data_IF_613668611237
#
_entry.id   IF_613668611237
#
_cell.length_a   1.000
_cell.length_b   1.000
_cell.length_c   1.000
_cell.angle_alpha   90.00
_cell.angle_beta   90.00
_cell.angle_gamma   90.00
#
_symmetry.space_group_name_H-M   'P 1'
#
loop_
_entity.id
_entity.type
_entity.pdbx_description
1 polymer ?
#
# COMPACT_ATOMS: atom_id res chain seq x y z
N UNK A 1 -2.59 8.77 1.61
CA UNK A 1 -2.88 10.33 1.64
C UNK A 1 -2.31 10.20 0.22
N UNK A 2 -3.01 11.29 -0.32
CA UNK A 2 -2.74 10.98 -1.93
C UNK A 2 -2.47 12.52 -1.66
N UNK A 3 -1.17 12.93 -2.34
CA UNK A 3 -0.76 14.54 -2.81
C UNK A 3 -1.44 15.02 -3.46
N UNK A 4 -2.27 14.90 -4.61
CA UNK A 4 -3.39 15.66 -5.50
C UNK A 4 -4.36 16.13 -4.59
N UNK A 5 -4.72 15.45 -3.47
CA UNK A 5 -6.16 15.40 -2.71
C UNK A 5 -6.10 15.98 -0.96
N UNK A 6 -5.45 17.21 -0.88
CA UNK A 6 -5.35 17.75 0.80
C UNK A 6 -6.14 18.65 0.60
N UNK A 7 -6.27 19.23 2.19
CA UNK A 7 -7.43 20.17 2.66
C UNK A 7 -7.57 21.70 1.44
N UNK A 8 -6.52 22.07 0.52
CA UNK A 8 -6.65 23.02 0.03
C UNK A 8 -8.40 22.62 -1.27
N UNK A 9 -7.50 21.31 -1.66
CA UNK A 9 -8.05 21.22 -2.60
C UNK A 9 -9.97 20.26 -2.19
N UNK A 10 -10.08 20.12 -0.83
CA UNK A 10 -11.43 19.90 -0.50
C UNK A 10 -12.08 21.60 -0.52
N UNK A 11 -11.56 22.37 0.03
CA UNK A 11 -11.69 23.83 0.16
C UNK A 11 -12.28 24.30 -1.33
N UNK A 12 -11.69 24.01 -2.70
CA UNK A 12 -11.26 24.56 -3.92
C UNK A 12 -12.79 24.02 -4.59
N UNK A 13 -13.38 22.57 -4.01
CA UNK A 13 -14.35 21.70 -4.40
C UNK A 13 -15.46 22.12 -3.74
N UNK A 14 -15.93 23.12 -2.80
CA UNK A 14 -16.95 23.58 -2.24
C UNK A 14 -17.07 22.83 -1.02
N UNK A 15 -16.00 22.33 -0.31
CA UNK A 15 -16.93 21.59 0.93
C UNK A 15 -16.84 22.55 2.04
N UNK A 16 -17.93 21.91 2.56
CA UNK A 16 -17.86 23.38 4.13
C UNK A 16 -16.70 22.66 5.11
N UNK A 17 -16.40 24.43 6.23
CA UNK A 17 -15.40 24.25 6.92
C UNK A 17 -15.44 22.94 7.83
N UNK A 18 -16.35 22.79 8.36
CA UNK A 18 -16.93 21.52 9.15
C UNK A 18 -16.04 20.62 8.52
N UNK A 19 -17.07 20.29 7.18
CA UNK A 19 -16.45 18.81 6.56
C UNK A 19 -14.96 18.85 6.53
N UNK A 20 -14.29 19.49 6.02
CA UNK A 20 -12.81 19.81 6.26
C UNK A 20 -12.26 19.91 7.31
N UNK A 21 -12.23 20.44 8.81
CA UNK A 21 -12.19 19.98 10.06
C UNK A 21 -12.07 18.42 10.13
N UNK A 22 -13.65 17.39 10.07
CA UNK A 22 -14.04 16.12 10.06
C UNK A 22 -12.74 15.42 9.78
N UNK A 23 -12.64 16.07 8.03
CA UNK A 23 -11.55 15.05 7.58
C UNK A 23 -10.26 15.14 7.82
N UNK A 24 -9.86 16.41 8.51
CA UNK A 24 -8.76 16.74 9.21
C UNK A 24 -8.74 15.39 10.44
N UNK A 25 -9.81 16.00 11.03
CA UNK A 25 -9.89 15.20 11.91
C UNK A 25 -9.32 13.49 12.16
N UNK A 26 -9.99 12.89 11.03
CA UNK A 26 -10.17 11.89 10.90
C UNK A 26 -8.60 10.82 10.28
N UNK A 27 -8.14 11.95 9.59
CA UNK A 27 -6.98 11.70 8.83
C UNK A 27 -5.92 11.34 9.92
N UNK A 28 -5.95 12.96 10.72
CA UNK A 28 -4.93 13.01 11.98
C UNK A 28 -5.06 12.16 12.95
N UNK A 29 -5.82 11.71 13.48
CA UNK A 29 -6.33 10.70 14.37
C UNK A 29 -5.55 9.10 14.07
N UNK A 30 -5.58 8.91 12.64
CA UNK A 30 -5.62 7.82 12.25
C UNK A 30 -3.89 7.57 11.77
N UNK A 31 -3.13 8.84 11.68
CA UNK A 31 -1.85 8.75 11.49
C UNK A 31 -1.21 8.70 12.53
N UNK A 32 -1.91 9.43 14.39
CA UNK A 32 -1.41 9.33 15.32
C UNK A 32 -1.25 7.93 15.72
N UNK A 33 -2.66 6.91 15.48
CA UNK A 33 -2.87 5.85 16.10
C UNK A 33 -1.67 4.60 15.63
N UNK A 34 -0.85 5.07 14.21
CA UNK A 34 -0.42 3.55 13.17
C UNK A 34 0.44 4.37 13.12
N UNK A 35 1.33 5.49 12.49
CA UNK A 35 2.21 6.01 12.21
C UNK A 35 2.91 7.34 12.87
N UNK A 36 2.45 7.63 13.54
CA UNK A 36 3.77 8.78 14.57
C UNK A 36 4.76 8.05 15.38
N UNK A 37 6.16 8.41 15.34
CA UNK A 37 6.65 7.60 16.48
C UNK A 37 6.41 7.73 17.62
N UNK A 38 6.38 6.96 18.19
CA UNK A 38 6.29 6.76 19.95
C UNK A 38 7.07 7.82 20.79
N UNK A 39 7.19 8.57 21.34
CA UNK A 39 7.98 8.92 22.28
C UNK A 39 8.33 8.20 23.78
N UNK A 40 9.29 7.54 22.91
CA UNK A 40 10.16 6.64 24.24
C UNK A 40 9.91 5.31 24.68
N UNK A 41 9.10 4.12 23.34
CA UNK A 41 9.23 3.12 23.74
C UNK A 41 9.74 2.17 23.33
N UNK A 42 10.82 1.40 23.85
CA UNK A 42 11.16 0.27 23.41
C UNK A 42 10.19 -1.04 23.64
N UNK A 43 10.06 -1.92 22.33
CA UNK A 43 9.29 -2.98 22.34
C UNK A 43 7.81 -3.50 22.50
N UNK A 44 7.13 -3.70 21.47
CA UNK A 44 5.91 -4.25 21.27
C UNK A 44 4.99 -3.20 20.18
N UNK A 45 5.30 -3.73 19.08
CA UNK A 45 4.68 -2.95 17.91
C UNK A 45 3.18 -3.33 18.00
N UNK A 46 2.48 -2.16 18.21
CA UNK A 46 0.76 -2.30 17.86
C UNK A 46 0.74 -2.80 16.44
N UNK A 47 1.19 -3.71 15.65
CA UNK A 47 1.01 -4.02 14.67
C UNK A 47 -0.66 -4.06 14.30
N UNK A 48 -1.18 -3.33 13.14
CA UNK A 48 -1.98 -3.44 12.41
C UNK A 48 -2.92 -4.51 12.12
N UNK A 49 -3.34 -5.41 12.58
CA UNK A 49 -3.86 -7.22 12.11
C UNK A 49 -3.85 -7.48 10.47
N UNK A 50 -4.64 -6.30 10.17
CA UNK A 50 -4.51 -5.85 8.59
C UNK A 50 -3.23 -5.83 7.92
N UNK A 51 -2.59 -5.02 8.25
CA UNK A 51 -1.66 -4.68 7.54
C UNK A 51 0.12 -5.57 7.04
N UNK A 52 -0.23 -6.50 8.36
CA UNK A 52 0.80 -7.83 8.26
C UNK A 52 1.50 -8.28 7.06
N UNK A 53 1.58 -7.81 5.81
CA UNK A 53 1.97 -8.56 4.73
C UNK A 53 2.70 -7.35 3.29
N UNK A 54 2.40 -6.37 3.86
CA UNK A 54 3.36 -5.47 2.73
C UNK A 54 4.19 -4.56 3.23
N UNK A 55 4.14 -4.36 4.48
CA UNK A 55 5.01 -2.96 4.52
C UNK A 55 6.76 -2.86 4.10
N UNK A 56 6.63 -2.40 2.79
CA UNK A 56 7.66 -1.95 2.36
C UNK A 56 8.55 -0.96 3.13
N UNK A 57 9.73 -1.37 3.77
CA UNK A 57 10.53 -0.52 4.60
C UNK A 57 9.82 0.10 5.55
N UNK A 58 10.32 0.17 7.26
CA UNK A 58 10.64 0.49 8.22
C UNK A 58 11.78 1.86 8.23
N UNK A 59 11.87 2.97 7.88
CA UNK A 59 12.69 3.79 8.44
C UNK A 59 13.02 3.80 9.78
N UNK A 60 14.23 3.88 10.11
CA UNK A 60 14.42 4.71 11.17
C UNK A 60 14.19 5.90 11.53
N UNK A 61 13.60 6.24 12.84
CA UNK A 61 12.91 7.42 13.16
C UNK A 61 14.21 8.09 13.50
N UNK A 62 14.64 8.74 12.01
CA UNK A 62 15.43 10.63 12.59
C UNK A 62 13.90 11.89 12.53
N UNK A 63 13.63 11.90 13.87
CA UNK A 63 12.79 12.98 14.28
C UNK A 63 13.20 14.41 13.57
N UNK A 64 12.52 14.70 12.50
CA UNK A 64 12.80 16.08 12.36
C UNK A 64 11.19 16.94 12.34
N UNK A 65 11.21 17.70 12.91
CA UNK A 65 9.88 18.68 13.08
C UNK A 65 9.02 19.02 12.06
N UNK A 66 9.62 18.63 10.68
CA UNK A 66 8.62 18.53 9.57
C UNK A 66 7.93 17.56 8.96
N UNK A 67 7.91 16.35 9.29
CA UNK A 67 7.15 15.46 9.65
C UNK A 67 5.92 15.14 10.31
N UNK A 68 5.20 16.28 10.40
CA UNK A 68 3.93 16.40 10.97
C UNK A 68 2.81 16.02 10.22
N UNK A 69 1.94 15.43 10.36
CA UNK A 69 0.26 15.12 9.04
C UNK A 69 -0.11 16.46 9.21
N UNK A 70 -0.11 17.36 10.42
CA UNK A 70 -0.82 18.55 10.34
C UNK A 70 -0.31 19.20 9.44
N UNK A 71 1.12 19.69 9.06
CA UNK A 71 1.77 20.25 7.74
C UNK A 71 1.44 20.17 6.19
N UNK A 72 1.68 18.30 6.35
CA UNK A 72 1.47 17.97 5.02
C UNK A 72 0.36 18.16 4.41
N UNK A 73 -1.31 18.18 5.37
CA UNK A 73 -2.28 18.34 5.23
C UNK A 73 -2.87 19.89 4.25
N UNK A 74 -2.07 20.84 5.21
CA UNK A 74 -2.18 22.05 4.83
C UNK A 74 -1.35 22.86 3.57
N UNK A 75 -0.17 22.13 3.48
CA UNK A 75 1.10 22.31 2.31
C UNK A 75 -0.23 22.23 1.32
N UNK A 76 0.29 23.06 0.00
CA UNK A 76 -0.54 23.34 -1.36
C UNK A 76 -0.24 21.67 -1.88
N UNK A 77 -0.70 21.28 -2.86
CA UNK A 77 -1.08 20.81 -3.49
C UNK A 77 -0.25 20.02 -4.59
N UNK A 78 -0.08 18.67 -4.54
CA UNK A 78 1.01 18.25 -5.52
C UNK A 78 0.15 18.32 -7.33
N UNK A 79 0.28 18.86 -7.88
CA UNK A 79 -0.14 19.08 -9.65
C UNK A 79 0.33 17.68 -10.16
N UNK A 80 -0.80 16.96 -10.45
CA UNK A 80 -0.45 16.16 -11.17
C UNK A 80 0.30 15.89 -12.54
N UNK A 81 0.97 17.07 -13.16
CA UNK A 81 2.03 16.85 -14.22
C UNK A 81 3.66 16.32 -12.98
N UNK A 82 3.81 17.24 -11.89
CA UNK A 82 4.56 16.63 -11.05
C UNK A 82 4.86 15.29 -10.80
N UNK A 83 3.34 14.57 -10.76
CA UNK A 83 3.03 12.99 -10.39
C UNK A 83 3.73 12.49 -11.56
N UNK A 84 3.31 12.91 -13.02
CA UNK A 84 3.39 12.43 -13.99
C UNK A 84 4.95 12.21 -14.21
N UNK A 85 5.70 13.15 -14.32
CA UNK A 85 7.03 13.25 -14.20
C UNK A 85 7.61 12.29 -13.54
N UNK A 86 7.60 11.80 -12.02
CA UNK A 86 7.95 10.85 -11.34
C UNK A 86 7.76 9.47 -11.86
N UNK A 87 6.55 9.84 -12.75
CA UNK A 87 6.20 8.12 -13.06
C UNK A 87 5.16 7.20 -12.15
N UNK A 88 4.27 8.38 -11.72
CA UNK A 88 2.84 7.99 -11.18
C UNK A 88 3.25 8.35 -9.68
N UNK A 89 1.97 8.27 -9.04
CA UNK A 89 1.50 9.19 -7.61
C UNK A 89 2.47 7.52 -6.49
N UNK A 90 2.39 6.48 -6.41
CA UNK A 90 3.54 5.81 -6.11
C UNK A 90 4.60 5.93 -5.57
N UNK A 91 5.02 6.11 -6.78
CA UNK A 91 6.93 6.58 -7.66
C UNK A 91 7.24 7.78 -6.50
N UNK A 92 6.49 8.87 -7.02
CA UNK A 92 6.55 10.08 -6.08
C UNK A 92 6.03 9.94 -4.17
N UNK A 93 5.69 9.35 -4.17
CA UNK A 93 5.54 9.38 -2.87
C UNK A 93 6.34 8.12 -2.07
N UNK A 94 7.17 7.55 -3.14
CA UNK A 94 8.39 6.49 -2.32
C UNK A 94 9.16 7.40 -2.63
N UNK A 95 9.38 8.00 -3.20
CA UNK A 95 11.01 9.33 -3.44
C UNK A 95 11.38 10.05 -2.59
N UNK A 96 9.51 10.42 -1.92
CA UNK A 96 9.50 11.55 -0.76
C UNK A 96 9.49 10.54 0.79
N UNK A 97 9.98 9.34 0.51
CA UNK A 97 10.07 8.78 2.08
C UNK A 97 11.68 9.39 2.48
N UNK A 98 12.26 9.49 1.98
CA UNK A 98 13.50 10.19 2.42
C UNK A 98 13.39 11.06 3.35
N UNK A 99 12.34 12.29 2.90
CA UNK A 99 12.21 13.45 3.56
C UNK A 99 11.49 13.61 4.75
N UNK A 100 9.97 12.54 4.62
CA UNK A 100 9.02 12.77 5.48
C UNK A 100 8.46 11.30 5.67
N UNK A 101 9.26 10.04 6.46
CA UNK A 101 9.00 8.72 6.01
C UNK A 101 7.39 8.00 6.60
N UNK A 102 7.05 9.13 7.67
CA UNK A 102 6.40 8.64 8.47
C UNK A 102 4.73 8.71 7.75
N UNK A 103 5.03 10.37 6.99
CA UNK A 103 3.80 10.98 5.87
C UNK A 103 3.58 9.99 5.25
N UNK A 104 4.68 9.76 4.43
CA UNK A 104 4.94 8.93 3.06
C UNK A 104 4.50 7.51 3.25
N UNK A 105 5.13 6.80 4.23
CA UNK A 105 4.82 5.47 5.10
C UNK A 105 3.18 5.41 4.85
N UNK A 106 2.37 6.10 5.16
CA UNK A 106 0.84 6.16 5.45
C UNK A 106 0.09 6.88 4.04
N UNK A 107 1.19 7.21 3.15
CA UNK A 107 0.39 8.06 1.80
C UNK A 107 0.22 6.47 1.02
N UNK A 108 1.84 5.58 0.83
CA UNK A 108 2.24 4.62 0.06
C UNK A 108 1.28 3.26 0.63
N UNK A 109 0.95 3.38 1.93
CA UNK A 109 -0.36 1.99 1.91
C UNK A 109 -1.87 2.28 1.86
N UNK A 110 -1.97 3.56 1.93
CA UNK A 110 -3.26 3.91 1.33
C UNK A 110 -3.73 3.62 -0.15
N UNK A 111 -2.39 4.45 -0.96
CA UNK A 111 -2.71 3.87 -2.66
C UNK A 111 -1.99 2.62 -2.84
N UNK A 112 -1.65 1.67 -2.60
CA UNK A 112 -1.12 0.24 -2.47
C UNK A 112 -2.87 -0.47 -2.35
N UNK A 113 -3.48 0.28 -1.16
CA UNK A 113 -4.87 -0.34 -1.16
C UNK A 113 -5.53 -0.50 -2.62
N UNK A 114 -6.09 -1.97 -2.91
CA UNK A 114 -7.28 -2.05 -4.30
C UNK A 114 -8.63 -1.30 -4.23
N UNK A 115 -8.68 -0.28 -5.24
CA UNK A 115 -9.62 0.19 -4.79
C UNK A 115 -10.82 -1.04 -5.22
N UNK A 116 -10.51 -2.08 -5.42
CA UNK A 116 -11.83 -2.66 -5.66
C UNK A 116 -11.21 -4.05 -5.56
N UNK A 117 -12.49 -5.33 -5.11
CA UNK A 117 -11.90 -6.77 -4.52
C UNK A 117 -12.22 -7.21 -6.06
N UNK A 118 -11.98 -6.76 -7.23
CA UNK A 118 -12.01 -7.43 -8.57
C UNK A 118 -11.01 -8.13 -8.86
N UNK A 119 -9.72 -7.59 -8.79
CA UNK A 119 -8.34 -8.22 -8.62
C UNK A 119 -8.42 -9.75 -8.30
N UNK A 120 -8.80 -9.71 -7.22
CA UNK A 120 -9.13 -10.37 -5.83
C UNK A 120 -9.93 -11.87 -6.81
N UNK A 121 -10.99 -11.72 -6.87
CA UNK A 121 -12.07 -12.29 -7.60
C UNK A 121 -11.77 -12.76 -8.90
N UNK A 122 -11.16 -12.36 -9.51
CA UNK A 122 -10.79 -12.67 -11.19
C UNK A 122 -9.62 -13.48 -10.94
N UNK A 123 -8.90 -13.54 -9.89
CA UNK A 123 -8.11 -14.82 -9.46
C UNK A 123 -9.06 -15.90 -9.18
N UNK A 124 -9.78 -15.90 -8.52
CA UNK A 124 -10.37 -17.21 -7.60
C UNK A 124 -11.58 -17.41 -8.73
N UNK A 125 -12.25 -16.70 -9.69
CA UNK A 125 -12.41 -17.20 -10.99
C UNK A 125 -11.95 -18.10 -11.99
N UNK A 126 -11.13 -18.10 -12.51
CA UNK A 126 -10.26 -18.16 -13.28
C UNK A 126 -9.90 -19.86 -12.77
N UNK A 127 -9.59 -19.74 -10.86
CA UNK A 127 -9.51 -21.07 -9.74
C UNK A 127 -10.65 -21.80 -10.01
N UNK A 128 -11.81 -21.36 -10.67
CA UNK A 128 -12.54 -22.36 -10.69
C UNK A 128 -12.77 -23.69 -10.94
N UNK A 129 -12.31 -23.50 -11.78
CA UNK A 129 -12.11 -24.76 -12.80
C UNK A 129 -10.93 -25.79 -12.48
N UNK A 130 -10.56 -25.38 -11.11
CA UNK A 130 -9.50 -26.24 -10.29
C UNK A 130 -10.00 -26.71 -8.83
N UNK A 131 -11.21 -25.70 -8.42
CA UNK A 131 -11.87 -26.45 -6.97
C UNK A 131 -13.19 -27.82 -7.78
N UNK A 132 -13.41 -27.59 -9.35
CA UNK A 132 -14.25 -28.07 -9.82
C UNK A 132 -14.20 -29.69 -9.62
N UNK A 133 -15.27 -30.83 -9.73
CA UNK A 133 -15.73 -31.56 -9.73
C UNK A 133 -14.54 -32.63 -10.66
N UNK A 134 -13.87 -32.09 -11.83
CA UNK A 134 -12.58 -32.97 -12.50
C UNK A 134 -11.68 -33.29 -11.87
N UNK A 135 -10.83 -32.27 -10.49
CA UNK A 135 -10.12 -32.64 -10.25
C UNK A 135 -9.67 -33.26 -8.56
N UNK A 136 -9.97 -34.38 -8.67
CA UNK A 136 -10.67 -35.05 -7.09
C UNK A 136 -8.63 -35.02 -6.76
N UNK A 137 -8.73 -34.74 -5.49
CA UNK A 137 -6.98 -34.84 -5.18
C UNK A 137 -6.27 -33.62 -5.01
N UNK A 138 -6.39 -32.40 -5.10
CA UNK A 138 -5.67 -30.94 -5.62
C UNK A 138 -5.35 -30.51 -3.97
N UNK A 139 -4.52 -30.81 -2.82
CA UNK A 139 -4.54 -30.17 -2.01
C UNK A 139 -4.53 -28.88 -1.28
N UNK A 140 -4.96 -28.29 -0.43
CA UNK A 140 -5.14 -26.96 -0.55
C UNK A 140 -3.63 -26.63 -0.27
N UNK A 141 -2.82 -26.59 0.05
CA UNK A 141 -1.43 -25.82 -0.31
C UNK A 141 -1.08 -26.03 -1.92
N UNK A 142 -1.05 -27.66 -2.56
CA UNK A 142 -1.17 -26.97 -4.16
C UNK A 142 -1.92 -26.09 -4.68
N UNK A 143 -2.67 -26.13 -4.04
CA UNK A 143 -4.40 -24.64 -5.02
C UNK A 143 -3.46 -23.37 -4.16
N UNK A 144 -2.91 -22.97 -3.51
CA UNK A 144 -2.48 -21.90 -3.16
C UNK A 144 -1.33 -21.58 -3.90
N UNK A 145 -0.60 -22.97 -3.75
CA UNK A 145 0.97 -22.14 -4.24
C UNK A 145 0.38 -21.81 -5.65
N UNK A 146 -0.44 -23.29 -6.39
CA UNK A 146 -0.96 -22.59 -7.92
C UNK A 146 -1.08 -21.18 -8.39
N UNK A 147 -2.36 -20.67 -7.54
CA UNK A 147 -3.38 -19.01 -7.38
C UNK A 147 -1.44 -18.31 -7.50
N UNK A 148 -0.60 -18.62 -6.32
CA UNK A 148 0.25 -17.23 -5.97
C UNK A 148 1.50 -17.57 -7.20
N UNK A 149 1.44 -18.30 -7.79
CA UNK A 149 2.77 -18.63 -9.63
C UNK A 149 1.79 -18.12 -9.80
N UNK A 150 0.52 -18.39 -10.55
CA UNK A 150 -0.13 -17.89 -11.63
C UNK A 150 -0.50 -16.44 -11.55
N UNK A 151 -0.68 -15.76 -10.26
CA UNK A 151 -0.74 -14.05 -9.80
C UNK A 151 0.93 -13.50 -10.45
N UNK A 152 1.45 -14.13 -10.02
CA UNK A 152 3.12 -13.79 -10.50
C UNK A 152 3.66 -13.93 -12.30
N UNK A 153 3.28 -14.90 -12.31
CA UNK A 153 3.71 -15.14 -13.88
C UNK A 153 2.93 -13.95 -14.66
N UNK A 154 4.27 -13.31 -15.94
CA UNK A 154 4.28 -12.14 -16.62
C UNK A 154 4.05 -10.68 -15.58
N UNK A 155 4.43 -10.94 -14.40
CA UNK A 155 5.08 -9.65 -13.79
C UNK A 155 6.51 -9.62 -13.91
N UNK A 156 6.74 -8.19 -12.84
CA UNK A 156 8.30 -7.98 -12.76
C UNK A 156 8.92 -9.12 -11.72
N UNK A 157 7.71 -9.32 -10.98
CA UNK A 157 8.48 -10.88 -9.94
C UNK A 157 8.67 -11.92 -10.64
N UNK A 158 7.70 -12.27 -11.79
CA UNK A 158 7.80 -13.60 -12.77
C UNK A 158 7.74 -13.28 -13.74
N UNK A 159 8.65 -12.73 -14.72
CA UNK A 159 8.32 -12.55 -16.25
C UNK A 159 7.85 -13.95 -16.72
N UNK A 160 8.82 -14.46 -16.50
CA UNK A 160 8.35 -16.17 -17.18
C UNK A 160 8.84 -17.42 -16.09
N UNK A 161 8.63 -18.62 -16.41
CA UNK A 161 8.15 -19.92 -15.67
C UNK A 161 9.36 -20.59 -16.06
N UNK A 162 10.35 -20.18 -16.72
CA UNK A 162 11.44 -20.74 -16.85
C UNK A 162 12.54 -20.63 -15.22
N UNK A 163 12.34 -19.39 -15.02
CA UNK A 163 13.79 -19.54 -13.55
C UNK A 163 12.74 -20.16 -12.71
N UNK A 164 11.42 -20.41 -12.24
CA UNK A 164 10.64 -21.36 -11.54
C UNK A 164 10.84 -22.71 -11.49
N UNK A 165 11.14 -23.26 -13.00
CA UNK A 165 11.07 -24.36 -13.37
C UNK A 165 12.80 -24.84 -13.10
N UNK A 166 13.64 -24.18 -13.35
CA UNK A 166 15.05 -24.23 -13.44
C UNK A 166 15.28 -24.63 -11.55
N UNK A 167 14.80 -23.91 -10.69
CA UNK A 167 14.55 -23.64 -9.45
C UNK A 167 14.10 -25.04 -8.83
N UNK A 168 13.14 -25.40 -9.41
CA UNK A 168 12.43 -27.02 -9.08
C UNK A 168 13.26 -28.03 -9.22
N UNK A 169 13.97 -27.66 -10.25
CA UNK A 169 15.01 -28.96 -11.04
C UNK A 169 16.22 -29.10 -10.12
N UNK A 170 16.70 -27.64 -9.55
CA UNK A 170 17.72 -28.13 -9.00
C UNK A 170 17.81 -28.77 -7.48
N UNK A 171 16.36 -28.64 -7.23
CA UNK A 171 16.46 -29.28 -5.65
C UNK A 171 15.48 -30.82 -5.73
N UNK A 172 15.38 -31.24 -6.91
CA UNK A 172 15.45 -32.78 -7.15
C UNK A 172 16.86 -33.53 -7.53
#
# INVERSE_FOLDING_TARGET
MCPTLKLKWFFDNGYSYNEIQNIRDIVSRRFYESYAAAPGQNTGARVNKYLHRHSLVSPQPQSTAYDSIEQYLVDDVVSEDVVAQHGGLIRYCTTQLKERPQVYSMAIDYLTAPASSVDAKRAFSNGRLMVNHLQHQMSSRTFQAKMAVGSWVGTPLLPDLTAAATAVQATM
#
